data_IF_310520231935
#
_entry.id   IF_310520231935
#
_cell.length_a   1.000
_cell.length_b   1.000
_cell.length_c   1.000
_cell.angle_alpha   90.00
_cell.angle_beta   90.00
_cell.angle_gamma   90.00
#
_symmetry.space_group_name_H-M   'P 1'
#
loop_
_entity.id
_entity.type
_entity.pdbx_description
1 polymer ?
#
# COMPACT_ATOMS: atom_id res chain seq x y z
N UNK A 1 -10.49 -9.23 -21.47
CA UNK A 1 -9.84 -7.79 -21.39
C UNK A 1 -8.51 -8.06 -22.08
N UNK A 2 -8.25 -6.80 -22.62
CA UNK A 2 -6.91 -6.87 -23.33
C UNK A 2 -5.64 -6.84 -22.39
N UNK A 3 -4.58 -7.75 -23.14
CA UNK A 3 -3.27 -8.12 -22.57
C UNK A 3 -2.79 -6.52 -22.29
N UNK A 4 -2.77 -5.62 -22.57
CA UNK A 4 -2.08 -4.54 -22.57
C UNK A 4 -2.44 -3.81 -21.34
N UNK A 5 -3.88 -3.83 -20.59
CA UNK A 5 -4.69 -3.80 -19.67
C UNK A 5 -4.23 -4.23 -18.41
N UNK A 6 -3.53 -5.38 -18.29
CA UNK A 6 -3.37 -6.64 -17.51
C UNK A 6 -1.81 -6.41 -17.09
N UNK A 7 -1.12 -6.09 -18.10
CA UNK A 7 0.16 -5.58 -18.08
C UNK A 7 0.30 -4.51 -17.53
N UNK A 8 -0.59 -3.47 -17.66
CA UNK A 8 -0.57 -2.49 -16.47
C UNK A 8 -1.26 -2.04 -15.50
N UNK A 9 -1.93 -2.97 -15.37
CA UNK A 9 -2.25 -3.63 -13.48
C UNK A 9 -0.99 -4.53 -13.04
N UNK A 10 -0.55 -5.28 -13.98
CA UNK A 10 0.89 -5.62 -13.46
C UNK A 10 1.96 -5.41 -12.50
N UNK A 11 1.83 -4.41 -13.69
CA UNK A 11 3.10 -3.16 -13.32
C UNK A 11 2.80 -2.39 -12.36
N UNK A 12 1.51 -1.76 -11.59
CA UNK A 12 1.37 -1.29 -11.23
C UNK A 12 1.37 -1.82 -9.58
N UNK A 13 1.18 -2.96 -9.52
CA UNK A 13 0.91 -3.92 -8.09
C UNK A 13 2.52 -4.09 -8.17
N UNK A 14 3.08 -4.27 -9.14
CA UNK A 14 4.35 -4.73 -8.22
C UNK A 14 5.00 -3.75 -7.81
N UNK A 15 4.90 -2.02 -8.57
CA UNK A 15 5.51 -1.00 -7.73
C UNK A 15 4.92 -0.76 -6.46
N UNK A 16 3.92 -1.32 -6.08
CA UNK A 16 2.97 -1.01 -4.83
C UNK A 16 3.52 -2.00 -3.72
N UNK A 17 3.26 -3.37 -4.39
CA UNK A 17 4.28 -3.80 -3.34
C UNK A 17 5.89 -3.91 -3.22
N UNK A 18 6.45 -3.52 -3.93
CA UNK A 18 8.20 -2.56 -4.10
C UNK A 18 8.09 -1.25 -2.73
N UNK A 19 7.08 -0.43 -2.91
CA UNK A 19 7.16 0.40 -2.28
C UNK A 19 6.36 0.41 -0.70
N UNK A 20 5.48 -0.70 -0.74
CA UNK A 20 4.84 -0.88 0.83
C UNK A 20 5.62 -1.00 1.83
N UNK A 21 6.25 -1.11 2.05
CA UNK A 21 7.23 -1.22 3.53
C UNK A 21 7.69 0.14 3.20
N UNK A 22 8.86 0.66 2.74
CA UNK A 22 9.06 1.96 2.82
C UNK A 22 8.15 3.07 3.06
N UNK A 23 6.74 2.71 2.68
CA UNK A 23 5.71 4.07 2.76
C UNK A 23 5.39 3.54 4.13
N UNK A 24 5.14 2.93 4.50
CA UNK A 24 4.58 1.72 6.17
C UNK A 24 5.84 2.61 7.01
N UNK A 25 7.24 2.38 6.60
CA UNK A 25 8.07 3.21 7.46
C UNK A 25 7.89 4.79 7.54
N UNK A 26 7.30 5.47 6.47
CA UNK A 26 7.64 6.53 6.21
C UNK A 26 6.19 7.35 6.83
N UNK A 27 5.08 6.34 6.76
CA UNK A 27 3.55 6.83 7.30
C UNK A 27 3.84 6.80 9.44
N UNK A 28 4.43 5.57 9.87
CA UNK A 28 4.47 5.42 10.79
C UNK A 28 5.77 5.62 11.86
N UNK A 29 6.69 5.45 10.72
CA UNK A 29 8.23 6.47 11.72
C UNK A 29 8.79 4.96 11.65
N UNK A 30 7.94 4.00 11.49
CA UNK A 30 8.41 2.49 12.29
C UNK A 30 9.82 1.32 12.20
N UNK A 31 10.68 2.12 11.25
CA UNK A 31 11.71 1.39 11.35
C UNK A 31 11.77 0.66 9.11
N UNK A 32 10.86 0.36 8.94
CA UNK A 32 10.35 -0.58 7.58
C UNK A 32 10.90 0.68 6.58
N UNK A 33 11.88 -0.48 5.74
CA UNK A 33 12.39 0.04 4.52
C UNK A 33 12.50 -0.47 3.25
N UNK A 34 13.28 -0.26 2.43
CA UNK A 34 13.13 -1.58 0.78
C UNK A 34 13.21 -2.29 1.55
N UNK A 35 12.99 -3.60 0.89
CA UNK A 35 13.43 -4.65 0.49
C UNK A 35 14.86 -5.12 0.34
N UNK A 36 15.30 -4.45 -0.32
CA UNK A 36 17.01 -4.58 -0.25
C UNK A 36 18.01 -4.20 0.79
N UNK A 37 17.08 -3.40 1.61
CA UNK A 37 17.60 -2.44 2.35
C UNK A 37 17.19 -3.08 3.84
N UNK A 38 17.30 -4.21 4.17
CA UNK A 38 16.74 -4.48 5.61
C UNK A 38 14.96 -4.95 5.53
N UNK A 39 14.32 -4.14 4.62
CA UNK A 39 12.72 -4.49 4.71
C UNK A 39 12.34 -4.00 5.85
N UNK A 40 11.60 -5.30 6.48
CA UNK A 40 11.08 -5.18 7.81
C UNK A 40 12.21 -5.40 9.29
N UNK A 41 13.52 -5.48 8.62
CA UNK A 41 13.95 -6.53 10.22
C UNK A 41 14.93 -5.50 10.98
N UNK A 42 14.70 -4.51 10.87
CA UNK A 42 14.90 -3.21 11.80
C UNK A 42 13.11 -2.38 12.26
N UNK A 43 12.22 -3.35 12.21
CA UNK A 43 10.75 -2.49 12.02
C UNK A 43 11.09 -2.54 13.49
N UNK A 44 10.12 -1.80 14.06
CA UNK A 44 9.62 -1.57 15.34
C UNK A 44 8.79 -2.77 16.51
N UNK A 45 8.11 -3.37 15.37
CA UNK A 45 7.40 -5.35 15.77
C UNK A 45 8.20 -5.94 16.42
N UNK A 46 9.93 -5.65 16.19
CA UNK A 46 10.71 -6.83 16.78
C UNK A 46 11.25 -6.19 18.24
N UNK A 47 10.80 -5.16 18.73
CA UNK A 47 11.16 -4.76 19.51
C UNK A 47 10.21 -4.79 20.94
N UNK A 48 10.99 -5.19 22.07
CA UNK A 48 10.06 -5.87 23.42
C UNK A 48 9.15 -4.64 23.66
N UNK A 49 9.58 -3.54 24.11
CA UNK A 49 9.36 -2.43 24.46
C UNK A 49 8.72 -0.99 24.13
N UNK A 50 8.33 -1.54 22.38
CA UNK A 50 7.51 -0.26 21.80
C UNK A 50 6.58 -0.19 21.13
N UNK A 51 5.39 0.39 21.31
CA UNK A 51 4.40 0.27 20.75
C UNK A 51 4.03 -0.29 19.34
N UNK A 52 4.03 -1.20 18.94
CA UNK A 52 4.29 -1.79 17.52
C UNK A 52 3.57 -1.41 16.47
N UNK A 53 4.11 -1.56 15.02
CA UNK A 53 3.61 -0.50 13.83
C UNK A 53 2.18 -0.72 13.53
N UNK A 54 1.11 -0.57 13.37
CA UNK A 54 -0.55 -1.07 13.29
C UNK A 54 -0.48 -1.77 11.92
N UNK A 55 0.06 -1.38 11.17
CA UNK A 55 -0.14 -2.33 9.54
C UNK A 55 0.66 -3.44 9.73
N UNK A 56 1.88 -3.92 10.69
CA UNK A 56 2.28 -4.87 10.34
C UNK A 56 2.60 -5.97 11.57
N UNK A 57 1.40 -5.06 12.37
CA UNK A 57 1.52 -5.89 13.87
C UNK A 57 0.31 -6.99 13.06
N UNK A 58 0.26 -8.23 13.39
CA UNK A 58 -0.27 -9.36 13.39
C UNK A 58 -1.76 -9.38 14.56
N UNK A 59 -2.51 -8.48 14.08
CA UNK A 59 -4.06 -8.49 14.78
C UNK A 59 -5.07 -10.10 14.03
N UNK A 60 -4.77 -10.05 12.68
CA UNK A 60 -5.58 -11.57 12.60
C UNK A 60 -5.25 -11.54 11.12
N UNK A 61 -4.98 -12.09 10.05
CA UNK A 61 -4.38 -12.17 8.35
C UNK A 61 -5.42 -11.90 7.95
N UNK A 62 -7.04 -11.53 8.28
CA UNK A 62 -8.19 -10.82 7.59
C UNK A 62 -7.78 -9.50 7.62
N UNK A 63 -7.59 -8.68 8.77
CA UNK A 63 -7.44 -7.62 9.19
C UNK A 63 -6.19 -6.93 8.09
N UNK A 64 -5.28 -7.72 8.23
CA UNK A 64 -4.04 -7.57 7.78
C UNK A 64 -3.79 -7.50 6.30
N UNK A 65 -5.21 -8.03 5.39
CA UNK A 65 -5.12 -8.25 4.20
C UNK A 65 -5.89 -7.29 3.51
N UNK A 66 -6.83 -6.94 4.61
CA UNK A 66 -7.49 -5.81 3.64
C UNK A 66 -7.57 -4.49 3.55
N UNK A 67 -6.51 -3.96 3.81
CA UNK A 67 -5.84 -2.86 3.32
C UNK A 67 -5.30 -3.25 1.77
N UNK A 68 -4.58 -4.37 1.53
CA UNK A 68 -4.16 -4.74 0.41
C UNK A 68 -4.92 -5.09 -0.49
N UNK A 69 -5.64 -5.72 -0.93
CA UNK A 69 -7.26 -6.08 -1.56
C UNK A 69 -7.91 -4.93 -1.60
N UNK A 70 -8.21 -4.36 -1.15
CA UNK A 70 -8.82 -2.86 -0.50
C UNK A 70 -8.07 -1.84 -2.09
N UNK A 71 -6.35 -1.40 -1.83
CA UNK A 71 -5.61 -0.94 -2.61
C UNK A 71 -5.60 -2.06 -3.89
N UNK A 72 -5.72 -2.97 -4.59
CA UNK A 72 -5.51 -3.71 -5.49
C UNK A 72 -6.23 -4.01 -6.14
N UNK A 73 -7.68 -4.13 -5.23
CA UNK A 73 -9.08 -4.01 -6.14
C UNK A 73 -9.03 -2.53 -6.71
N UNK A 74 -9.02 -1.64 -5.90
CA UNK A 74 -9.30 0.19 -6.23
C UNK A 74 -8.56 0.35 -7.12
N UNK A 75 -7.03 -0.34 -7.82
CA UNK A 75 -6.35 -0.19 -8.80
C UNK A 75 -6.76 -0.52 -10.06
N UNK A 76 -7.03 -1.85 -9.88
CA UNK A 76 -7.79 -2.26 -11.14
C UNK A 76 -9.12 -1.99 -11.48
N UNK A 77 -9.86 -1.68 -10.68
CA UNK A 77 -11.24 -0.71 -10.96
C UNK A 77 -10.51 0.61 -11.71
N UNK A 78 -10.06 1.31 -10.96
CA UNK A 78 -9.77 3.00 -11.34
C UNK A 78 -8.97 2.59 -12.69
N UNK A 79 -8.08 1.83 -12.91
CA UNK A 79 -7.39 1.35 -13.91
C UNK A 79 -8.36 1.02 -15.25
N UNK A 80 -9.20 0.20 -15.46
CA UNK A 80 -10.17 -0.30 -15.92
C UNK A 80 -11.11 0.68 -15.90
N UNK A 81 -12.32 1.25 -15.38
CA UNK A 81 -13.06 2.43 -15.80
C UNK A 81 -12.13 3.59 -16.31
N UNK A 82 -10.89 4.12 -16.08
CA UNK A 82 -10.93 5.57 -16.86
C UNK A 82 -10.08 4.69 -18.26
N UNK A 83 -9.64 4.07 -18.57
CA UNK A 83 -9.68 2.93 -19.75
C UNK A 83 -10.75 3.04 -20.27
N UNK A 84 -11.77 2.91 -20.01
CA UNK A 84 -13.17 2.30 -20.63
C UNK A 84 -13.72 4.02 -20.55
N UNK A 85 -13.53 5.11 -20.26
CA UNK A 85 -14.12 6.31 -20.28
C UNK A 85 -13.10 6.98 -21.12
N UNK A 86 -12.18 7.61 -20.51
CA UNK A 86 -11.17 8.04 -21.12
C UNK A 86 -10.29 7.69 -22.50
N UNK A 87 -10.00 6.45 -22.72
CA UNK A 87 -9.62 5.69 -23.63
C UNK A 87 -7.92 5.80 -23.56
N UNK A 88 -7.83 6.37 -22.17
CA UNK A 88 -5.54 6.65 -21.64
C UNK A 88 -5.39 5.92 -22.43
N UNK A 89 -3.80 6.42 -22.26
CA UNK A 89 -2.91 5.58 -22.99
C UNK A 89 -1.83 4.79 -21.62
N UNK A 90 -1.21 4.16 -21.67
CA UNK A 90 -0.84 2.79 -20.39
C UNK A 90 0.02 4.20 -19.32
N UNK A 91 0.46 5.05 -19.80
CA UNK A 91 1.17 5.48 -18.66
C UNK A 91 0.41 6.38 -17.84
N UNK A 92 -0.62 6.97 -18.36
CA UNK A 92 -1.72 7.80 -17.49
C UNK A 92 -2.35 6.62 -16.12
N UNK A 93 -2.51 5.21 -17.02
CA UNK A 93 -3.34 4.88 -16.00
C UNK A 93 -2.48 4.03 -15.25
N UNK A 94 -0.66 3.89 -15.19
CA UNK A 94 -0.32 3.98 -14.64
C UNK A 94 -0.33 5.00 -13.62
N UNK A 95 -0.28 5.79 -13.54
CA UNK A 95 -0.43 7.45 -13.02
C UNK A 95 -1.78 7.36 -11.84
N UNK A 96 -2.60 6.90 -12.38
CA UNK A 96 -3.90 6.35 -11.68
C UNK A 96 -4.09 5.72 -10.79
N UNK A 97 -3.31 4.23 -11.30
CA UNK A 97 -3.21 3.42 -9.94
C UNK A 97 -1.92 3.95 -8.96
N UNK A 98 -0.98 4.44 -9.01
CA UNK A 98 -0.38 4.99 -8.37
C UNK A 98 -0.63 5.64 -7.04
N UNK A 99 -1.44 6.77 -7.84
CA UNK A 99 -2.55 7.75 -7.27
C UNK A 99 -3.64 7.07 -5.97
N UNK A 100 -4.07 5.78 -6.80
CA UNK A 100 -4.86 4.99 -5.70
C UNK A 100 -4.34 4.48 -4.75
N UNK A 101 -2.91 4.09 -4.77
CA UNK A 101 -2.43 3.17 -3.60
C UNK A 101 -2.06 4.41 -2.65
N UNK A 102 -1.52 5.73 -3.06
CA UNK A 102 -1.13 7.11 -2.28
C UNK A 102 -2.01 7.42 -1.06
N UNK A 103 -3.58 7.08 -2.38
CA UNK A 103 -4.99 7.48 -1.47
C UNK A 103 -5.47 6.54 -0.59
N UNK A 104 -6.13 5.41 -1.04
CA UNK A 104 -6.41 4.08 -0.05
C UNK A 104 -5.09 3.84 0.72
N UNK A 105 -3.78 3.80 0.55
CA UNK A 105 -2.82 3.36 1.66
C UNK A 105 -2.83 4.82 2.74
N UNK A 106 -2.63 6.09 2.44
CA UNK A 106 -2.98 7.10 3.68
C UNK A 106 -4.26 6.68 4.31
N UNK A 107 -5.21 6.68 3.96
CA UNK A 107 -6.86 6.10 4.36
C UNK A 107 -6.91 5.11 5.22
N UNK A 108 -6.12 3.99 4.79
CA UNK A 108 -6.47 3.01 4.98
C UNK A 108 -5.38 2.90 6.51
N UNK A 109 -3.98 3.20 6.40
CA UNK A 109 -2.78 3.39 7.36
C UNK A 109 -3.81 4.75 8.69
N UNK A 110 -4.16 5.45 8.11
CA UNK A 110 -5.53 6.62 9.50
C UNK A 110 -5.73 5.60 9.98
N UNK A 111 -6.81 5.55 9.47
CA UNK A 111 -8.05 4.22 9.94
C UNK A 111 -7.07 3.58 11.46
N UNK A 112 -6.03 2.84 10.39
CA UNK A 112 -5.35 1.25 11.72
C UNK A 112 -4.88 2.41 12.77
N UNK A 113 -4.61 4.23 12.63
CA UNK A 113 -3.48 4.65 13.21
C UNK A 113 -4.74 4.67 14.74
N UNK A 114 -6.07 5.09 14.24
CA UNK A 114 -6.59 5.69 15.21
C UNK A 114 -7.71 4.46 16.17
N UNK A 115 -7.48 3.20 15.58
CA UNK A 115 -7.94 2.03 15.88
C UNK A 115 -7.23 1.82 17.12
N UNK A 116 -5.80 1.94 16.79
CA UNK A 116 -4.74 1.64 17.68
C UNK A 116 -4.06 2.34 18.52
N UNK A 117 -4.45 3.88 18.40
CA UNK A 117 -3.64 5.06 19.09
C UNK A 117 -2.26 4.94 18.85
N UNK A 118 -1.95 4.32 17.81
CA UNK A 118 -0.41 4.87 17.45
C UNK A 118 -0.11 6.77 17.48
N UNK A 119 1.28 7.01 17.85
CA UNK A 119 1.48 8.12 18.03
C UNK A 119 2.09 8.69 16.91
N UNK A 120 2.67 7.94 15.69
CA UNK A 120 3.04 8.92 14.75
C UNK A 120 2.52 8.40 13.51
N UNK A 121 1.96 9.47 12.24
CA UNK A 121 1.22 9.16 11.33
C UNK A 121 2.16 10.17 10.59
N UNK A 122 3.07 10.24 9.78
CA UNK A 122 3.98 11.55 9.33
C UNK A 122 4.46 12.05 10.25
#
# INVERSE_FOLDING_TARGET
MNLKLWIVILITIAVTAVFLLPFCGFMYQCGCTFLWSGGADGCNIHQADMVHCPWCVKRSPVLMALPFLGIFAGQGFSIYYFKRKYKSGPLKLIVVGLLVFLVLGVLSGYIFKLMDGYPHFF
#
